data_IF_429987178859
#
_entry.id   IF_429987178859
#
_cell.length_a   1.000
_cell.length_b   1.000
_cell.length_c   1.000
_cell.angle_alpha   90.00
_cell.angle_beta   90.00
_cell.angle_gamma   90.00
#
_symmetry.space_group_name_H-M   'P 1'
#
loop_
_entity.id
_entity.type
_entity.pdbx_description
1 polymer ?
#
# COMPACT_ATOMS: atom_id res chain seq x y z
N UNK A 1 0.27 -19.63 17.97
CA UNK A 1 -1.28 -20.06 18.51
C UNK A 1 -1.30 -19.81 19.62
N UNK A 2 -0.73 -20.13 20.73
CA UNK A 2 -0.18 -20.16 22.22
C UNK A 2 -0.52 -18.48 22.77
N UNK A 3 0.23 -17.79 22.22
CA UNK A 3 0.07 -16.45 22.17
C UNK A 3 -0.89 -15.48 21.80
N UNK A 4 -1.10 -15.85 20.33
CA UNK A 4 -2.33 -15.36 20.24
C UNK A 4 -4.13 -15.74 20.85
N UNK A 5 -3.87 -17.01 21.24
CA UNK A 5 -4.48 -17.42 22.46
C UNK A 5 -5.25 -16.40 23.91
N UNK A 6 -3.65 -16.07 24.04
CA UNK A 6 -3.35 -15.34 25.69
C UNK A 6 -3.76 -14.40 25.65
N UNK A 7 -3.64 -13.54 24.27
CA UNK A 7 -3.61 -11.67 24.28
C UNK A 7 -5.92 -11.84 23.51
N UNK A 8 -6.06 -12.81 23.03
CA UNK A 8 -6.96 -12.91 22.59
C UNK A 8 -8.22 -13.91 23.42
N UNK A 9 -7.67 -14.01 24.68
CA UNK A 9 -8.46 -14.25 26.46
C UNK A 9 -8.86 -15.90 25.78
N UNK A 10 -8.93 -16.41 24.81
CA UNK A 10 -9.69 -17.74 24.38
C UNK A 10 -8.75 -18.81 24.76
N UNK A 11 -9.64 -20.19 25.01
CA UNK A 11 -9.16 -21.33 24.58
C UNK A 11 -7.87 -21.53 23.45
N UNK A 12 -6.87 -21.83 23.67
CA UNK A 12 -5.82 -22.68 22.24
C UNK A 12 -6.65 -23.53 21.25
N UNK A 13 -7.82 -24.14 21.79
CA UNK A 13 -8.89 -24.62 20.61
C UNK A 13 -9.42 -24.05 20.13
N UNK A 14 -10.02 -23.05 20.61
CA UNK A 14 -11.13 -22.05 20.14
C UNK A 14 -10.20 -21.24 18.95
N UNK A 15 -8.97 -21.00 19.41
CA UNK A 15 -8.27 -20.08 18.79
C UNK A 15 -7.83 -20.89 17.21
N UNK A 16 -7.58 -21.92 17.50
CA UNK A 16 -7.30 -23.08 16.46
C UNK A 16 -8.49 -23.03 15.17
N UNK A 17 -9.74 -23.73 15.80
CA UNK A 17 -11.07 -23.46 15.50
C UNK A 17 -11.26 -22.49 14.87
N UNK A 18 -10.97 -21.03 15.17
CA UNK A 18 -10.92 -20.21 14.46
C UNK A 18 -10.48 -19.47 13.20
N UNK A 19 -8.93 -19.80 13.59
CA UNK A 19 -8.07 -19.03 12.63
C UNK A 19 -7.51 -20.21 11.95
N UNK A 20 -7.70 -21.91 12.18
CA UNK A 20 -6.96 -22.54 11.75
C UNK A 20 -5.54 -22.56 12.28
N UNK A 21 -4.22 -22.31 11.36
CA UNK A 21 -3.04 -22.06 12.31
C UNK A 21 -2.18 -20.64 12.26
N UNK A 22 -1.20 -20.83 12.30
CA UNK A 22 -0.67 -19.78 12.58
C UNK A 22 -0.26 -18.76 11.24
N UNK A 23 -0.14 -19.46 10.10
CA UNK A 23 0.07 -19.39 9.22
C UNK A 23 -1.09 -18.54 8.25
N UNK A 24 -2.15 -19.24 8.25
CA UNK A 24 -3.33 -18.99 8.28
C UNK A 24 -4.09 -17.98 8.88
N UNK A 25 -3.69 -17.34 9.84
CA UNK A 25 -4.14 -16.42 10.66
C UNK A 25 -3.21 -15.13 10.34
N UNK A 26 -1.65 -15.58 9.81
CA UNK A 26 -1.31 -14.22 9.62
C UNK A 26 -1.38 -13.71 8.05
N UNK A 27 -2.10 -14.62 6.99
CA UNK A 27 -2.24 -14.58 6.14
C UNK A 27 -3.81 -13.37 6.11
N UNK A 28 -4.82 -13.78 6.48
CA UNK A 28 -5.91 -13.38 6.80
C UNK A 28 -5.87 -11.90 7.55
N UNK A 29 -4.69 -12.22 8.26
CA UNK A 29 -4.59 -10.39 8.85
C UNK A 29 -3.85 -9.61 7.81
N UNK A 30 -2.69 -10.07 7.14
CA UNK A 30 -2.48 -9.51 6.10
C UNK A 30 -3.14 -9.21 5.04
N UNK A 31 -4.21 -9.56 4.60
CA UNK A 31 -4.99 -9.22 3.80
C UNK A 31 -6.43 -8.50 4.28
N UNK A 32 -6.39 -8.81 5.26
CA UNK A 32 -7.06 -7.20 6.11
C UNK A 32 -7.00 -6.04 5.85
N UNK A 33 -5.07 -6.05 6.41
CA UNK A 33 -4.90 -4.54 6.49
C UNK A 33 -4.23 -4.39 5.21
N UNK A 34 -4.01 -5.14 4.35
CA UNK A 34 -3.94 -4.27 2.72
C UNK A 34 -5.35 -4.02 2.36
N UNK A 35 -6.52 -4.37 2.22
CA UNK A 35 -7.82 -4.23 2.15
C UNK A 35 -8.15 -3.13 3.12
N UNK A 36 -7.94 -2.63 3.95
CA UNK A 36 -8.21 -1.51 5.12
C UNK A 36 -7.22 -0.62 4.36
N UNK A 37 -6.16 -0.80 3.84
CA UNK A 37 -5.12 0.12 3.72
C UNK A 37 -5.53 1.27 2.13
N UNK A 38 -6.00 0.21 1.15
CA UNK A 38 -6.43 0.38 0.12
C UNK A 38 -7.78 1.22 0.19
N UNK A 39 -9.14 0.59 1.21
CA UNK A 39 -10.17 1.06 0.99
C UNK A 39 -9.87 2.30 1.38
N UNK A 40 -9.36 2.89 2.46
CA UNK A 40 -8.30 3.92 3.29
C UNK A 40 -7.81 5.34 1.62
N UNK A 41 -6.81 4.65 0.80
CA UNK A 41 -6.48 4.96 0.09
C UNK A 41 -7.61 5.79 -0.88
N UNK A 42 -8.35 4.83 -1.33
CA UNK A 42 -9.54 4.76 -2.41
C UNK A 42 -10.86 6.03 -1.75
N UNK A 43 -11.20 6.07 -0.48
CA UNK A 43 -11.90 7.21 0.33
C UNK A 43 -11.13 8.54 0.23
N UNK A 44 -9.51 8.47 0.14
CA UNK A 44 -9.51 9.81 0.18
C UNK A 44 -9.04 10.20 -1.48
N UNK A 45 -9.17 9.12 -2.07
CA UNK A 45 -8.94 10.18 -3.92
C UNK A 45 -10.38 10.65 -4.02
N UNK A 46 -11.37 9.44 -3.90
CA UNK A 46 -12.55 9.81 -4.16
C UNK A 46 -13.20 10.71 -3.29
N UNK A 47 -12.64 11.27 -2.60
CA UNK A 47 -12.59 12.95 -2.09
C UNK A 47 -11.54 13.94 -2.40
N UNK A 48 -10.49 13.68 -3.11
CA UNK A 48 -9.78 14.67 -3.77
C UNK A 48 -10.32 15.86 -4.17
N UNK A 49 -10.17 16.89 -4.68
CA UNK A 49 -10.46 18.25 -5.16
C UNK A 49 -9.70 18.38 -6.18
N UNK A 50 -8.31 18.72 -5.79
CA UNK A 50 -7.31 19.04 -6.72
C UNK A 50 -5.99 17.82 -7.24
N UNK A 51 -5.52 18.09 -7.57
CA UNK A 51 -3.51 17.60 -7.92
C UNK A 51 -2.84 16.88 -6.39
N UNK A 52 -2.52 18.27 -5.64
CA UNK A 52 -2.50 18.43 -4.27
C UNK A 52 -2.93 17.55 -3.41
N UNK A 53 -4.26 17.65 -3.28
CA UNK A 53 -4.97 16.16 -2.67
C UNK A 53 -4.92 15.36 -2.71
N UNK A 54 -4.94 14.91 -4.22
CA UNK A 54 -3.98 13.24 -4.67
C UNK A 54 -2.62 12.88 -4.05
N UNK A 55 -2.10 13.75 -4.19
CA UNK A 55 -0.49 13.29 -3.69
C UNK A 55 -0.26 13.32 -2.28
N UNK A 56 -0.68 13.95 -1.22
CA UNK A 56 -1.15 13.73 -0.21
C UNK A 56 -1.63 12.35 0.25
N UNK A 57 -3.00 12.17 -0.54
CA UNK A 57 -3.30 10.52 -0.24
C UNK A 57 -2.47 9.78 -0.37
N UNK A 58 -1.32 9.54 -1.27
CA UNK A 58 -0.82 9.04 -2.09
C UNK A 58 0.55 8.79 -1.14
N UNK A 59 0.97 9.87 -0.84
CA UNK A 59 2.58 10.11 0.66
C UNK A 59 2.04 9.66 1.72
N UNK A 60 0.68 10.39 2.33
CA UNK A 60 0.08 9.07 3.34
C UNK A 60 -0.32 7.75 3.79
N UNK A 61 -0.67 7.64 2.22
CA UNK A 61 -0.40 5.62 2.27
C UNK A 61 0.68 5.08 2.36
N UNK A 62 1.85 5.79 1.57
CA UNK A 62 3.24 5.17 1.74
C UNK A 62 3.81 5.19 2.96
N UNK A 63 3.65 6.70 3.84
CA UNK A 63 3.82 6.33 5.25
C UNK A 63 3.65 5.75 6.07
N UNK A 64 2.12 5.22 5.67
CA UNK A 64 1.21 3.92 6.37
C UNK A 64 1.82 2.30 6.65
N UNK A 65 2.66 2.82 5.16
CA UNK A 65 3.10 1.58 4.81
C UNK A 65 4.17 1.12 5.52
N UNK A 66 5.16 2.16 5.61
CA UNK A 66 6.28 2.53 6.15
C UNK A 66 6.54 1.79 7.81
N UNK A 67 5.87 2.42 7.90
CA UNK A 67 5.46 2.75 9.15
C UNK A 67 4.29 1.22 10.15
N UNK A 68 4.25 0.60 9.07
CA UNK A 68 3.28 -0.57 9.43
C UNK A 68 4.29 -1.73 10.11
N UNK A 69 3.81 -2.15 11.36
CA UNK A 69 4.63 -3.18 12.28
C UNK A 69 5.07 -4.50 11.85
N UNK A 70 3.89 -4.91 10.72
CA UNK A 70 4.47 -6.31 10.10
C UNK A 70 5.70 -5.77 8.80
N UNK A 71 5.73 -4.30 8.09
CA UNK A 71 6.49 -4.31 7.25
C UNK A 71 7.88 -3.73 7.95
N UNK A 72 7.84 -3.10 9.37
CA UNK A 72 9.47 -2.46 9.94
C UNK A 72 9.83 -4.17 10.48
N UNK A 73 9.03 -4.93 11.26
CA UNK A 73 9.37 -6.33 11.31
C UNK A 73 10.19 -7.06 10.49
N UNK A 74 9.97 -7.14 9.08
CA UNK A 74 10.21 -7.68 7.80
C UNK A 74 11.48 -7.43 7.27
N UNK A 75 11.37 -5.55 7.36
CA UNK A 75 13.05 -4.83 6.75
C UNK A 75 13.80 -4.98 8.18
N UNK A 76 13.86 -5.47 9.38
CA UNK A 76 14.88 -5.43 10.03
C UNK A 76 15.22 -6.71 10.67
N UNK A 77 14.75 -7.72 10.97
CA UNK A 77 14.28 -9.48 11.09
C UNK A 77 14.52 -9.86 9.98
N UNK A 78 14.22 -9.68 8.98
CA UNK A 78 13.70 -10.97 7.61
C UNK A 78 14.36 -10.47 6.34
N UNK A 79 15.59 -9.75 6.07
CA UNK A 79 15.26 -8.95 4.47
C UNK A 79 15.51 -9.59 3.77
N UNK A 80 16.33 -11.20 3.90
CA UNK A 80 15.69 -11.66 2.94
C UNK A 80 14.64 -12.44 2.30
N UNK A 81 13.39 -12.32 3.12
CA UNK A 81 11.69 -12.46 2.33
C UNK A 81 11.55 -10.97 1.80
N UNK A 82 11.84 -9.84 1.64
CA UNK A 82 12.23 -8.94 0.93
C UNK A 82 12.21 -9.38 -0.79
N UNK A 83 13.85 -9.50 -0.24
CA UNK A 83 13.95 -9.87 -1.93
C UNK A 83 13.47 -10.74 -2.74
N UNK A 84 13.12 -12.09 -2.07
CA UNK A 84 12.33 -12.64 -2.60
C UNK A 84 10.95 -12.70 -3.22
N UNK A 85 10.23 -11.84 -2.55
CA UNK A 85 8.79 -11.50 -2.67
C UNK A 85 9.07 -10.37 -3.65
N UNK A 86 10.28 -9.53 -3.76
CA UNK A 86 10.28 -8.47 -4.67
C UNK A 86 10.54 -9.21 -6.30
N UNK A 87 11.36 -10.32 -6.50
CA UNK A 87 11.51 -10.97 -7.35
C UNK A 87 10.37 -11.98 -7.99
N UNK A 88 9.44 -12.35 -6.64
CA UNK A 88 8.37 -13.07 -7.31
C UNK A 88 7.32 -13.15 -7.34
N UNK A 89 7.11 -11.94 -6.65
CA UNK A 89 5.17 -11.30 -6.73
C UNK A 89 5.33 -9.61 -6.71
N UNK A 90 6.24 -8.69 -6.95
CA UNK A 90 5.79 -7.74 -7.29
C UNK A 90 4.72 -7.73 -8.56
N UNK A 91 4.92 -8.20 -9.56
CA UNK A 91 3.96 -7.99 -10.69
C UNK A 91 2.85 -7.99 -10.59
N UNK A 92 2.34 -9.14 -9.88
CA UNK A 92 0.96 -9.31 -9.38
C UNK A 92 0.52 -8.32 -8.74
N UNK A 93 1.65 -8.24 -7.37
CA UNK A 93 1.16 -7.13 -6.67
C UNK A 93 0.96 -5.62 -6.91
N UNK A 94 1.69 -5.35 -7.85
CA UNK A 94 1.56 -3.83 -9.11
C UNK A 94 -0.26 -4.11 -9.70
N UNK A 95 -0.89 -5.19 -10.07
CA UNK A 95 -1.53 -5.31 -11.11
C UNK A 95 -2.83 -5.16 -10.13
N UNK A 96 -2.57 -6.05 -8.91
CA UNK A 96 -4.09 -5.72 -7.98
C UNK A 96 -3.97 -4.29 -7.47
N UNK A 97 -2.77 -3.69 -7.21
CA UNK A 97 -2.90 -2.43 -6.50
C UNK A 97 -3.52 -1.46 -7.95
N UNK A 98 -3.05 -1.32 -8.61
CA UNK A 98 -3.50 -0.59 -10.25
C UNK A 98 -4.81 -0.78 -10.64
N UNK A 99 -5.39 -2.02 -10.46
CA UNK A 99 -6.75 -2.55 -10.92
C UNK A 99 -7.60 -1.48 -9.41
N UNK A 100 -7.22 -1.96 -8.38
CA UNK A 100 -8.13 -1.53 -7.58
C UNK A 100 -8.17 0.02 -7.20
N UNK A 101 -7.39 0.80 -8.12
CA UNK A 101 -6.91 2.19 -7.95
C UNK A 101 -7.62 2.95 -9.10
N UNK A 102 -7.42 2.54 -10.19
CA UNK A 102 -7.93 2.52 -11.76
C UNK A 102 -9.46 3.21 -11.39
N UNK A 103 -10.59 2.61 -10.97
CA UNK A 103 -11.66 3.83 -11.01
C UNK A 103 -11.46 4.81 -10.39
N UNK A 104 -10.86 5.76 -9.26
CA UNK A 104 -10.66 6.20 -8.35
C UNK A 104 -10.18 7.53 -9.24
N UNK A 105 -8.72 7.14 -9.72
CA UNK A 105 -7.97 7.81 -11.19
C UNK A 105 -8.42 8.12 -12.20
N UNK A 106 -9.47 7.42 -12.67
CA UNK A 106 -10.05 7.48 -13.94
C UNK A 106 -11.27 8.75 -13.52
N UNK A 107 -12.17 8.54 -12.29
CA UNK A 107 -12.69 9.45 -11.79
C UNK A 107 -12.15 10.84 -11.88
N UNK A 108 -10.84 11.06 -11.35
CA UNK A 108 -10.16 12.12 -11.30
C UNK A 108 -9.76 12.68 -12.33
N UNK A 109 -9.38 12.29 -13.26
CA UNK A 109 -9.22 12.91 -14.69
C UNK A 109 -10.37 12.78 -15.01
N UNK A 110 -11.30 11.86 -15.73
CA UNK A 110 -12.62 13.03 -16.17
C UNK A 110 -12.85 13.99 -15.31
N UNK A 111 -12.79 14.22 -14.27
CA UNK A 111 -13.23 15.16 -13.78
C UNK A 111 -12.70 17.16 -13.85
N UNK A 112 -11.05 16.32 -14.73
CA UNK A 112 -10.23 17.35 -15.12
C UNK A 112 -9.30 17.44 -13.89
N UNK A 113 -9.00 16.75 -12.48
CA UNK A 113 -8.61 16.98 -11.25
C UNK A 113 -7.40 16.64 -11.59
N UNK A 114 -6.46 15.42 -12.39
CA UNK A 114 -5.75 14.86 -12.68
C UNK A 114 -5.54 15.11 -14.72
N UNK A 115 -4.48 16.48 -15.07
CA UNK A 115 -4.07 16.65 -16.15
C UNK A 115 -3.30 15.51 -16.78
N UNK A 116 -3.93 14.41 -16.86
CA UNK A 116 -3.58 13.08 -17.31
C UNK A 116 -3.25 12.62 -18.77
N UNK A 117 -3.22 12.41 -19.64
CA UNK A 117 -3.55 11.70 -21.16
C UNK A 117 -3.79 9.92 -20.73
N UNK A 118 -2.94 9.39 -19.99
CA UNK A 118 -3.25 8.04 -19.53
C UNK A 118 -2.75 7.53 -18.33
N UNK A 119 -3.75 7.79 -17.82
CA UNK A 119 -4.40 7.39 -16.00
C UNK A 119 -3.67 6.34 -15.36
N UNK A 120 -3.97 5.08 -16.51
CA UNK A 120 -3.20 3.57 -15.96
C UNK A 120 -1.77 3.71 -16.40
N UNK A 121 -1.50 4.72 -17.14
CA UNK A 121 0.39 4.39 -17.04
C UNK A 121 0.80 5.15 -15.97
N UNK A 122 0.15 6.17 -15.52
CA UNK A 122 0.19 7.23 -13.82
C UNK A 122 0.79 6.20 -12.82
N UNK A 123 -0.87 5.36 -12.63
CA UNK A 123 -1.24 4.81 -12.05
C UNK A 123 0.20 3.58 -11.64
N UNK A 124 0.47 2.88 -12.46
CA UNK A 124 1.45 1.70 -12.43
C UNK A 124 2.97 2.47 -11.79
N UNK A 125 3.14 3.52 -12.78
CA UNK A 125 4.23 4.57 -12.40
C UNK A 125 4.34 4.82 -10.96
N UNK A 126 3.48 5.29 -10.31
CA UNK A 126 2.78 5.68 -9.09
C UNK A 126 2.88 4.68 -8.24
N UNK A 127 2.55 3.11 -8.16
CA UNK A 127 2.95 2.29 -7.95
C UNK A 127 4.06 1.48 -7.46
N UNK A 128 4.66 1.64 -8.69
CA UNK A 128 6.04 1.30 -8.51
C UNK A 128 6.98 2.11 -7.72
N UNK A 129 6.67 3.72 -7.91
CA UNK A 129 7.75 4.13 -7.52
C UNK A 129 7.10 4.03 -5.46
N UNK A 130 5.63 3.62 -5.66
CA UNK A 130 5.59 3.52 -3.90
C UNK A 130 6.75 2.24 -3.64
N UNK A 131 6.46 1.34 -4.04
CA UNK A 131 7.23 0.34 -3.53
C UNK A 131 8.35 0.26 -3.70
N UNK A 132 9.43 1.11 -4.18
CA UNK A 132 10.50 1.20 -4.33
C UNK A 132 10.90 2.41 -2.79
N UNK A 133 10.17 3.52 -2.76
CA UNK A 133 10.11 4.37 -1.60
C UNK A 133 9.56 3.66 -0.15
N UNK A 134 8.78 2.61 0.03
CA UNK A 134 8.72 1.90 1.15
C UNK A 134 9.75 1.44 1.30
N UNK A 135 10.57 0.58 0.18
CA UNK A 135 11.84 -0.10 1.04
C UNK A 135 13.24 1.27 0.94
N UNK A 136 13.03 1.98 0.34
CA UNK A 136 14.05 2.85 0.58
C UNK A 136 13.39 4.21 0.42
N UNK A 137 12.91 4.51 1.86
CA UNK A 137 12.26 5.68 1.93
C UNK A 137 13.22 7.18 1.59
N UNK A 138 12.37 8.07 0.79
CA UNK A 138 13.25 9.54 0.68
C UNK A 138 13.53 9.98 1.75
N UNK A 139 14.38 10.70 1.46
CA UNK A 139 15.27 11.87 2.78
C UNK A 139 14.42 12.71 2.94
N UNK A 140 13.78 13.75 2.45
CA UNK A 140 12.62 14.76 2.13
C UNK A 140 11.30 14.48 2.65
N UNK A 141 11.26 13.12 2.32
CA UNK A 141 9.84 12.38 3.09
C UNK A 141 8.75 12.44 1.35
N UNK A 142 7.78 11.50 1.92
CA UNK A 142 7.33 11.21 0.05
C UNK A 142 6.44 12.62 -0.61
N UNK A 143 5.58 13.42 0.40
CA UNK A 143 5.20 14.36 -0.21
C UNK A 143 6.03 15.09 -1.17
N UNK A 144 7.56 15.36 -0.55
CA UNK A 144 8.26 16.01 -1.12
C UNK A 144 8.77 15.72 -2.82
N UNK A 145 8.81 14.53 -2.67
CA UNK A 145 9.12 13.13 -3.59
C UNK A 145 8.29 13.18 -4.78
N UNK A 146 6.91 12.72 -4.32
CA UNK A 146 6.20 12.89 -5.45
C UNK A 146 5.53 14.57 -5.88
N UNK A 147 5.64 15.30 -5.41
CA UNK A 147 5.38 16.72 -6.12
C UNK A 147 6.82 17.22 -7.00
N UNK A 148 7.97 16.65 -6.66
CA UNK A 148 9.45 16.65 -7.58
C UNK A 148 9.35 16.10 -8.56
N UNK A 149 8.29 14.71 -8.48
CA UNK A 149 8.60 13.92 -10.05
C UNK A 149 7.54 14.57 -10.66
N UNK A 150 6.03 15.00 -10.31
CA UNK A 150 4.85 15.50 -11.24
C UNK A 150 5.73 16.49 -11.97
N UNK A 151 6.17 17.28 -10.99
CA UNK A 151 6.89 18.79 -11.38
C UNK A 151 7.95 18.76 -12.83
N UNK A 152 8.78 17.70 -12.59
CA UNK A 152 9.79 16.79 -13.41
C UNK A 152 9.61 16.59 -15.27
N UNK A 153 8.34 15.82 -14.89
CA UNK A 153 7.61 15.45 -16.60
C UNK A 153 6.72 16.23 -16.78
N UNK A 154 6.68 18.04 -16.53
CA UNK A 154 6.07 18.58 -17.27
C UNK A 154 6.42 19.51 -17.98
N UNK A 155 7.93 19.37 -18.54
CA UNK A 155 8.91 19.93 -19.29
C UNK A 155 9.58 18.96 -20.41
#
# INVERSE_FOLDING_TARGET
MTDIAAVARVSRTTAYRILGSVDRAATSLLQREIERLLSEVIRGLDSATDAPDVLAVCALALERVEQHPLFRKIRTDEPGIIGEALVLHTAPIIDTITSALSPSFRKLADEGVLAVDDHENVIDRLVRLGITCVLSPPRAGYQSLLSDVLRGNAG
#
